data_IF_331914096353
#
_entry.id   IF_331914096353
#
_cell.length_a   1.000
_cell.length_b   1.000
_cell.length_c   1.000
_cell.angle_alpha   90.00
_cell.angle_beta   90.00
_cell.angle_gamma   90.00
#
_symmetry.space_group_name_H-M   'P 1'
#
loop_
_entity.id
_entity.type
_entity.pdbx_description
1 polymer ?
#
# COMPACT_ATOMS: atom_id res chain seq x y z
N UNK A 1 -25.67 -9.03 0.46
CA UNK A 1 -25.19 -8.33 -0.51
C UNK A 1 -23.76 -8.65 -0.28
N UNK A 2 -23.22 -8.80 -2.04
CA UNK A 2 -21.63 -7.95 -2.21
C UNK A 2 -21.56 -6.88 -1.97
N UNK A 3 -20.62 -6.39 -1.40
CA UNK A 3 -20.27 -4.49 -1.07
C UNK A 3 -19.67 -4.15 -2.28
N UNK A 4 -18.79 -4.84 -2.78
CA UNK A 4 -18.22 -4.68 -4.03
C UNK A 4 -18.17 -5.33 -5.05
N UNK A 5 -18.26 -4.78 -6.23
CA UNK A 5 -18.05 -5.31 -7.55
C UNK A 5 -17.15 -6.30 -7.92
N UNK A 6 -17.33 -7.40 -9.08
CA UNK A 6 -15.91 -7.92 -8.85
C UNK A 6 -15.10 -6.96 -9.48
N UNK A 7 -15.16 -6.31 -10.48
CA UNK A 7 -14.06 -5.09 -11.47
C UNK A 7 -13.99 -4.24 -9.94
N UNK A 8 -14.40 -3.53 -8.96
CA UNK A 8 -14.20 -2.80 -8.09
C UNK A 8 -12.76 -3.98 -7.08
N UNK A 9 -13.38 -5.12 -7.21
CA UNK A 9 -12.40 -5.72 -6.33
C UNK A 9 -10.94 -6.06 -7.01
N UNK A 10 -10.97 -6.08 -8.10
CA UNK A 10 -9.62 -6.14 -9.48
C UNK A 10 -9.33 -4.94 -9.04
N UNK A 11 -10.00 -3.45 -9.05
CA UNK A 11 -9.27 -2.55 -9.03
C UNK A 11 -8.15 -2.01 -8.13
N UNK A 12 -9.09 -2.96 -6.66
CA UNK A 12 -7.85 -2.86 -5.39
C UNK A 12 -7.09 -3.74 -5.77
N UNK A 13 -7.27 -4.71 -6.36
CA UNK A 13 -5.70 -5.80 -6.70
C UNK A 13 -5.04 -4.58 -7.57
N UNK A 14 -5.18 -4.42 -8.69
CA UNK A 14 -4.69 -3.24 -9.61
C UNK A 14 -3.73 -2.34 -8.80
N UNK A 15 -4.11 -1.71 -7.19
CA UNK A 15 -3.33 -0.24 -6.94
C UNK A 15 -2.33 -0.87 -5.89
N UNK A 16 -2.26 -2.58 -5.86
CA UNK A 16 -1.41 -3.55 -5.01
C UNK A 16 -0.07 -3.57 -6.11
N UNK A 17 -0.86 -4.03 -7.25
CA UNK A 17 0.11 -4.70 -8.16
C UNK A 17 0.89 -3.25 -8.91
N UNK A 18 0.26 -2.04 -9.03
CA UNK A 18 1.02 -0.74 -9.31
C UNK A 18 2.27 0.02 -8.35
N UNK A 19 1.45 -0.60 -7.80
CA UNK A 19 2.79 -0.11 -6.22
C UNK A 19 2.41 -0.97 -4.69
N UNK A 20 3.00 -2.22 -4.96
CA UNK A 20 3.17 -3.37 -3.63
C UNK A 20 3.69 -2.53 -2.31
N UNK A 21 3.77 -1.28 -2.20
CA UNK A 21 4.34 -0.63 -1.11
C UNK A 21 3.19 0.19 -0.85
N UNK A 22 2.24 0.08 -1.00
CA UNK A 22 0.73 1.28 -0.86
C UNK A 22 0.37 -0.26 0.44
N UNK A 23 -0.24 1.41 1.68
CA UNK A 23 -0.81 0.50 3.19
C UNK A 23 -1.89 0.51 2.54
N UNK A 24 -2.71 -0.67 3.38
CA UNK A 24 -4.48 -0.98 3.72
C UNK A 24 -5.07 0.67 3.94
N UNK A 25 -4.52 1.31 4.66
CA UNK A 25 -4.95 2.88 4.78
C UNK A 25 -5.23 3.44 3.85
N UNK A 26 -3.66 3.57 3.27
CA UNK A 26 -3.95 4.14 1.25
C UNK A 26 -5.12 3.77 0.71
N UNK A 27 -5.26 2.48 0.04
CA UNK A 27 -5.93 1.60 -0.37
C UNK A 27 -7.29 2.26 -0.06
N UNK A 28 -8.02 2.22 1.55
CA UNK A 28 -8.85 2.67 1.91
C UNK A 28 -9.43 4.23 1.27
N UNK A 29 -8.64 5.56 1.36
CA UNK A 29 -8.28 6.37 1.83
C UNK A 29 -8.57 6.66 -0.35
N UNK A 30 -8.01 5.76 -0.90
CA UNK A 30 -8.22 6.31 -2.30
C UNK A 30 -9.69 5.54 -3.01
N UNK A 31 -10.08 4.51 -2.00
CA UNK A 31 -11.51 3.55 -2.23
C UNK A 31 -12.43 5.21 -2.20
N UNK A 32 -12.41 5.57 -0.85
CA UNK A 32 -13.24 6.62 -0.72
C UNK A 32 -13.24 7.74 -1.42
N UNK A 33 -12.10 8.61 -2.22
CA UNK A 33 -11.97 9.54 -2.66
C UNK A 33 -12.45 8.52 -4.35
N UNK A 34 -12.19 8.26 -4.96
CA UNK A 34 -12.55 7.54 -6.24
C UNK A 34 -13.94 7.27 -6.46
N UNK A 35 -14.64 8.29 -6.51
CA UNK A 35 -16.65 7.88 -6.78
C UNK A 35 -16.46 7.23 -8.34
N UNK A 36 -15.55 7.20 -9.35
CA UNK A 36 -15.97 6.91 -10.86
C UNK A 36 -15.39 5.40 -10.71
N UNK A 37 -14.83 5.17 -9.99
CA UNK A 37 -14.44 3.31 -10.01
C UNK A 37 -15.46 2.84 -8.86
N UNK A 38 -15.31 3.43 -7.33
CA UNK A 38 -16.21 3.19 -6.68
C UNK A 38 -17.54 3.71 -6.02
N UNK A 39 -18.09 3.67 -7.20
CA UNK A 39 -19.23 4.13 -7.39
C UNK A 39 -20.23 3.28 -6.15
N UNK A 40 -21.29 4.17 -5.48
CA UNK A 40 -22.11 3.36 -4.20
C UNK A 40 -21.45 3.00 -2.80
N UNK A 41 -19.45 3.10 -2.62
CA UNK A 41 -19.40 2.68 -1.78
C UNK A 41 -18.80 3.87 -0.91
N UNK A 42 -19.83 4.28 -0.44
CA UNK A 42 -20.30 5.48 0.56
C UNK A 42 -19.50 5.26 1.80
N UNK A 43 -18.99 4.38 2.78
CA UNK A 43 -18.31 3.62 3.43
C UNK A 43 -17.62 1.82 3.38
N UNK A 44 -16.63 2.03 3.75
CA UNK A 44 -15.97 0.06 3.78
C UNK A 44 -14.75 0.10 5.13
N UNK A 45 -15.36 -0.99 5.44
CA UNK A 45 -13.99 -0.97 6.43
C UNK A 45 -12.58 -1.23 6.04
N UNK A 46 -11.58 -0.90 6.57
CA UNK A 46 -10.13 -1.34 6.50
C UNK A 46 -10.41 -2.93 6.34
N UNK A 47 -10.88 -3.54 7.34
CA UNK A 47 -11.01 -5.23 7.50
C UNK A 47 -11.28 -5.76 6.09
N UNK A 48 -12.69 -5.14 5.42
CA UNK A 48 -13.01 -5.40 3.86
C UNK A 48 -12.23 -5.62 3.37
N UNK A 49 -11.39 -4.02 2.90
CA UNK A 49 -10.64 -4.44 2.18
C UNK A 49 -9.20 -5.63 2.48
N UNK A 50 -9.18 -5.40 3.16
CA UNK A 50 -7.66 -7.10 3.85
C UNK A 50 -8.50 -7.96 3.14
N UNK A 51 -9.25 -8.10 3.69
CA UNK A 51 -10.23 -9.65 3.11
C UNK A 51 -10.66 -9.81 1.64
N UNK A 52 -11.11 -8.71 0.95
CA UNK A 52 -10.85 -8.75 -0.91
C UNK A 52 -9.39 -8.88 -0.98
N UNK A 53 -8.13 -8.59 -0.66
CA UNK A 53 -7.13 -8.80 -1.34
C UNK A 53 -6.55 -10.11 -0.99
N UNK A 54 -6.96 -11.26 0.49
CA UNK A 54 -6.29 -11.91 0.94
C UNK A 54 -7.47 -12.80 -0.05
N UNK A 55 -8.88 -12.53 -0.66
CA UNK A 55 -9.50 -13.31 -1.20
C UNK A 55 -9.06 -13.46 -2.87
N UNK A 56 -7.82 -12.38 -3.09
CA UNK A 56 -7.35 -12.73 -4.20
C UNK A 56 -5.62 -12.64 -4.45
N UNK A 57 -5.34 -13.73 -2.95
CA UNK A 57 -4.17 -14.08 -2.98
C UNK A 57 -3.32 -13.07 -2.96
N UNK A 58 -3.61 -11.34 -2.29
CA UNK A 58 -2.84 -10.44 -2.91
C UNK A 58 -1.78 -10.09 -1.83
N UNK A 59 -0.45 -9.73 -1.92
CA UNK A 59 0.56 -9.45 -0.70
C UNK A 59 1.05 -8.49 -0.46
N UNK A 60 1.05 -7.50 0.00
CA UNK A 60 1.42 -6.02 0.21
C UNK A 60 2.61 -6.32 0.51
N UNK A 61 3.94 -5.43 0.22
CA UNK A 61 5.13 -5.39 0.82
C UNK A 61 5.59 -4.56 1.80
N UNK A 62 5.28 -5.26 3.07
CA UNK A 62 6.55 -4.40 4.18
C UNK A 62 7.78 -3.61 4.07
N UNK A 63 7.81 -2.40 3.70
CA UNK A 63 8.54 -1.44 3.82
C UNK A 63 9.40 -1.16 5.34
N UNK A 64 10.18 -1.94 5.53
CA UNK A 64 11.26 -1.31 6.57
C UNK A 64 12.41 -0.29 6.41
N UNK A 65 11.77 1.08 6.94
CA UNK A 65 12.34 1.92 6.72
C UNK A 65 13.80 2.00 7.86
N UNK A 66 14.40 1.73 7.22
CA UNK A 66 16.01 1.81 8.77
C UNK A 66 16.09 3.21 9.29
N UNK A 67 16.00 3.17 10.96
CA UNK A 67 15.55 4.61 11.55
C UNK A 67 16.86 5.64 11.29
N UNK A 68 18.02 5.43 10.73
CA UNK A 68 19.18 5.77 10.97
C UNK A 68 20.11 6.07 9.40
N UNK A 69 20.15 7.16 9.08
CA UNK A 69 21.00 7.71 7.82
C UNK A 69 22.24 7.13 7.38
N UNK A 70 22.90 5.78 7.84
CA UNK A 70 23.29 4.59 7.80
C UNK A 70 24.01 4.13 6.44
N UNK A 71 23.28 4.58 5.51
CA UNK A 71 23.27 4.48 4.16
C UNK A 71 22.64 5.96 3.23
N UNK A 72 23.10 6.84 4.10
CA UNK A 72 23.42 8.28 3.08
C UNK A 72 24.67 8.27 2.50
N UNK A 73 24.68 8.92 1.34
CA UNK A 73 25.99 9.00 0.90
C UNK A 73 27.15 9.86 1.64
N UNK A 74 26.58 10.67 2.37
CA UNK A 74 27.46 11.56 3.09
C UNK A 74 27.49 10.75 4.57
N UNK A 75 27.23 10.11 4.97
CA UNK A 75 27.43 9.01 6.23
C UNK A 75 28.61 8.11 5.18
N UNK A 76 27.92 7.77 4.17
CA UNK A 76 28.75 6.78 4.01
C UNK A 76 30.64 7.23 3.82
N UNK A 77 30.55 8.40 3.36
CA UNK A 77 31.88 9.44 2.94
C UNK A 77 32.44 9.84 4.35
N UNK A 78 31.52 10.18 5.48
CA UNK A 78 31.78 10.75 6.77
C UNK A 78 32.91 9.34 7.60
N UNK A 79 32.31 7.62 7.20
CA UNK A 79 33.11 6.56 7.69
C UNK A 79 34.57 6.62 6.96
N UNK A 80 34.79 6.78 5.69
CA UNK A 80 35.50 6.89 5.35
C UNK A 80 37.48 7.33 6.11
N UNK A 81 36.48 8.85 6.37
CA UNK A 81 37.38 9.44 6.89
C UNK A 81 38.15 9.32 8.39
N UNK A 82 36.69 7.95 8.88
CA UNK A 82 37.54 7.62 10.47
C UNK A 82 37.72 6.16 10.22
N UNK A 83 38.32 5.62 9.35
CA UNK A 83 39.03 4.42 8.67
C UNK A 83 40.28 5.04 8.57
N UNK A 84 41.13 5.87 8.29
CA UNK A 84 42.07 6.07 8.43
C UNK A 84 43.26 6.18 9.52
#
# INVERSE_FOLDING_TARGET
>A
GQLLSEQQEQEICNMVMANNAITLRQIHAAILQDNAIFQNVNSISISTTDRTLKKHQMTMKQIYRVPFERNSDRVKELRYQYVH
#
